data_IF_848512471445
#
_entry.id   IF_848512471445
#
_cell.length_a   1.000
_cell.length_b   1.000
_cell.length_c   1.000
_cell.angle_alpha   90.00
_cell.angle_beta   90.00
_cell.angle_gamma   90.00
#
_symmetry.space_group_name_H-M   'P 1'
#
loop_
_entity.id
_entity.type
_entity.pdbx_description
1 polymer ?
#
# COMPACT_ATOMS: atom_id res chain seq x y z
N UNK A 1 7.97 -7.99 6.88
CA UNK A 1 6.41 -8.37 6.77
C UNK A 1 6.02 -9.71 6.79
N UNK A 2 4.84 -10.21 7.19
CA UNK A 2 4.30 -11.62 6.56
C UNK A 2 4.18 -11.65 4.88
N UNK A 3 4.69 -12.86 4.17
CA UNK A 3 4.52 -12.59 2.51
C UNK A 3 2.71 -12.55 2.34
N UNK A 4 1.98 -12.90 3.31
CA UNK A 4 0.36 -12.57 2.99
C UNK A 4 0.22 -10.91 2.89
N UNK A 5 0.50 -9.98 3.96
CA UNK A 5 0.89 -8.89 4.11
C UNK A 5 1.83 -8.06 2.94
N UNK A 6 2.81 -8.43 2.30
CA UNK A 6 3.35 -8.24 1.57
C UNK A 6 2.47 -7.99 -0.08
N UNK A 7 1.76 -9.29 -0.31
CA UNK A 7 0.90 -9.37 -1.23
C UNK A 7 -0.28 -8.50 -1.04
N UNK A 8 -1.07 -8.16 0.00
CA UNK A 8 -2.00 -7.53 0.33
C UNK A 8 -1.05 -5.69 -0.33
N UNK A 9 0.10 -5.13 0.35
CA UNK A 9 0.57 -4.09 -0.03
C UNK A 9 0.89 -3.77 -1.33
N UNK A 10 1.23 -5.40 -2.04
CA UNK A 10 1.87 -4.71 -3.81
C UNK A 10 0.56 -5.19 -4.12
N UNK A 11 -0.85 -5.28 -3.58
CA UNK A 11 -2.46 -5.16 -4.56
C UNK A 11 -2.53 -3.81 -4.23
N UNK A 12 -2.17 -2.91 -3.11
CA UNK A 12 -2.96 -1.20 -3.06
C UNK A 12 -2.05 -0.42 -3.82
N UNK A 13 -0.60 -1.02 -3.96
CA UNK A 13 0.16 0.02 -4.49
C UNK A 13 0.05 -0.30 -6.35
N UNK A 14 -0.08 -1.78 -6.76
CA UNK A 14 -0.82 -1.87 -8.12
C UNK A 14 -2.05 -1.00 -8.46
N UNK A 15 -2.88 -1.54 -7.37
CA UNK A 15 -4.08 -0.41 -8.03
C UNK A 15 -4.39 1.13 -7.84
N UNK A 16 -3.12 1.74 -7.20
CA UNK A 16 -2.68 2.76 -6.90
C UNK A 16 -2.48 3.23 -8.28
N UNK A 17 -1.28 2.94 -8.95
CA UNK A 17 -0.91 2.49 -10.29
C UNK A 17 -1.74 3.00 -11.25
N UNK A 18 -2.60 2.29 -11.14
CA UNK A 18 -3.94 1.92 -12.44
C UNK A 18 -4.69 3.26 -11.94
N UNK A 19 -5.35 3.89 -11.07
CA UNK A 19 -6.07 4.41 -10.62
C UNK A 19 -5.53 5.61 -9.66
N UNK A 20 -4.95 6.48 -10.24
CA UNK A 20 -4.22 8.07 -9.80
C UNK A 20 -5.12 9.17 -9.47
N UNK A 21 -7.20 9.00 -9.23
CA UNK A 21 -7.75 10.31 -9.11
C UNK A 21 -8.51 9.95 -7.98
N UNK A 22 -8.26 9.28 -7.05
CA UNK A 22 -9.06 8.82 -6.01
C UNK A 22 -8.31 8.97 -4.21
N UNK A 23 -6.80 9.86 -4.70
CA UNK A 23 -6.11 10.21 -3.68
C UNK A 23 -5.74 11.77 -3.33
N UNK A 24 -5.20 12.08 -1.88
CA UNK A 24 -4.43 13.44 -1.61
C UNK A 24 -3.54 13.53 -2.54
N UNK A 25 -2.74 14.37 -2.84
CA UNK A 25 -1.19 14.37 -3.12
C UNK A 25 -0.14 13.83 -1.85
N UNK A 26 -0.80 14.08 -0.71
CA UNK A 26 0.42 13.61 0.16
C UNK A 26 -0.24 11.92 0.33
N UNK A 27 -1.25 11.56 0.03
CA UNK A 27 -1.23 9.96 0.11
C UNK A 27 -1.20 9.28 -1.54
N UNK A 28 -0.69 9.82 -2.31
CA UNK A 28 -0.34 9.90 -3.51
C UNK A 28 1.43 9.72 -3.36
N UNK A 29 2.03 10.66 -2.56
CA UNK A 29 3.50 10.73 -2.49
C UNK A 29 4.03 9.68 -1.42
N UNK A 30 3.14 9.10 -0.21
CA UNK A 30 3.31 8.29 0.46
C UNK A 30 3.51 7.23 -0.30
N UNK A 31 2.40 6.48 -1.06
CA UNK A 31 1.89 5.62 -1.86
C UNK A 31 3.55 5.50 -2.92
N UNK A 32 4.17 6.13 -3.46
CA UNK A 32 5.30 6.20 -4.32
C UNK A 32 6.36 5.91 -3.52
N UNK A 33 6.48 6.87 -2.43
CA UNK A 33 7.39 6.06 -1.45
C UNK A 33 7.73 4.51 -0.88
N UNK A 34 6.04 4.10 -0.99
CA UNK A 34 5.90 2.61 -0.55
C UNK A 34 6.32 1.76 -1.16
N UNK A 35 6.06 2.20 -2.91
CA UNK A 35 6.45 1.58 -3.93
C UNK A 35 7.90 1.83 -4.22
N UNK A 36 8.75 2.22 -3.97
CA UNK A 36 10.18 2.30 -3.98
C UNK A 36 10.71 1.46 -2.53
N UNK A 37 9.97 1.37 -2.01
CA UNK A 37 10.57 0.56 -0.63
C UNK A 37 10.58 -0.74 -0.93
N UNK A 38 9.24 -1.25 -1.37
CA UNK A 38 8.94 -2.60 -1.74
C UNK A 38 9.59 -2.96 -2.99
N UNK A 39 10.09 -2.57 -3.81
CA UNK A 39 10.47 -2.70 -5.15
C UNK A 39 11.58 -3.12 -4.40
N UNK A 40 12.54 -2.03 -3.23
CA UNK A 40 14.08 -2.62 -2.90
C UNK A 40 14.56 -3.74 -2.33
N UNK A 41 13.02 -3.51 -0.90
CA UNK A 41 13.55 -4.61 0.57
C UNK A 41 12.30 -5.67 0.51
N UNK A 42 11.34 -5.48 -0.67
CA UNK A 42 10.34 -6.90 -0.38
C UNK A 42 9.25 -6.89 0.22
N UNK A 43 9.33 -8.29 0.76
CA UNK A 43 8.88 -8.25 2.53
C UNK A 43 9.79 -8.21 3.53
N UNK A 44 11.08 -8.23 3.56
CA UNK A 44 11.75 -7.15 4.59
C UNK A 44 11.70 -5.73 4.76
N UNK A 45 10.64 -5.42 3.69
CA UNK A 45 10.10 -3.73 4.26
C UNK A 45 9.59 -3.96 5.42
N UNK A 46 9.46 -2.70 5.90
CA UNK A 46 9.48 -1.87 7.60
C UNK A 46 8.08 -1.16 7.11
N UNK A 47 7.34 -1.55 7.85
CA UNK A 47 5.94 -1.00 7.50
C UNK A 47 5.40 -0.59 9.24
N UNK A 48 5.63 0.35 9.47
CA UNK A 48 4.81 0.95 11.02
C UNK A 48 3.70 0.59 11.30
N UNK A 49 3.05 0.58 12.16
CA UNK A 49 1.80 0.73 12.37
C UNK A 49 1.03 1.67 12.05
N UNK A 50 1.59 3.44 12.06
CA UNK A 50 0.94 4.24 11.16
C UNK A 50 0.82 4.07 9.70
N UNK A 51 1.70 3.79 9.43
CA UNK A 51 1.60 3.43 7.92
C UNK A 51 1.26 2.47 7.50
N UNK A 52 0.24 1.53 8.03
CA UNK A 52 -0.93 0.54 7.92
C UNK A 52 -2.24 0.94 8.07
N UNK A 53 -1.92 1.82 8.85
CA UNK A 53 -3.19 2.71 8.97
C UNK A 53 -3.81 3.91 8.07
N UNK A 54 -2.72 3.94 7.00
CA UNK A 54 -2.52 4.44 5.72
C UNK A 54 -2.57 4.05 4.86
N UNK A 55 -2.07 2.95 4.11
CA UNK A 55 -2.04 1.97 3.72
C UNK A 55 -3.76 1.44 3.56
N UNK A 56 -4.35 1.13 5.04
CA UNK A 56 -5.54 0.82 5.31
C UNK A 56 -6.53 1.72 4.70
N UNK A 57 -6.15 3.13 4.68
CA UNK A 57 -7.23 4.24 4.59
C UNK A 57 -7.04 4.52 2.85
N UNK A 58 -6.13 4.11 2.05
CA UNK A 58 -5.70 4.34 0.64
C UNK A 58 -6.24 3.13 0.14
N UNK A 59 -6.30 1.60 0.65
CA UNK A 59 -7.20 0.85 -0.02
C UNK A 59 -8.39 0.94 0.10
N UNK A 60 -9.16 1.11 1.04
CA UNK A 60 -10.58 1.64 1.24
C UNK A 60 -10.89 2.46 -0.02
N UNK A 61 -10.12 3.65 -0.38
CA UNK A 61 -10.82 4.64 -1.05
C UNK A 61 -10.39 3.95 -2.84
N UNK A 62 -9.58 2.95 -3.03
CA UNK A 62 -9.22 1.90 -3.97
C UNK A 62 -10.12 0.81 -3.79
N UNK A 63 -10.87 1.05 -3.28
CA UNK A 63 -11.86 -0.10 -3.07
C UNK A 63 -11.56 -1.67 -3.20
N UNK A 64 -10.33 -1.66 -2.62
CA UNK A 64 -9.32 -3.06 -2.01
C UNK A 64 -9.85 -3.73 -0.37
N UNK A 65 -10.17 -4.96 -0.81
CA UNK A 65 -10.74 -5.19 0.63
C UNK A 65 -9.49 -6.47 0.99
N UNK A 66 -9.10 -6.56 2.11
CA UNK A 66 -8.10 -6.93 2.57
C UNK A 66 -8.77 -8.93 2.46
N UNK A 67 -8.04 -9.34 2.02
CA UNK A 67 -8.90 -10.82 2.20
C UNK A 67 -8.57 -11.59 3.22
N UNK A 68 -9.72 -12.30 3.52
CA UNK A 68 -9.33 -13.31 5.29
C UNK A 68 -8.65 -14.14 4.93
N UNK A 69 -8.18 -14.20 6.54
CA UNK A 69 -7.02 -15.31 6.78
C UNK A 69 -7.94 -16.78 6.77
#
# INVERSE_FOLDING_TARGET
>A
MTEQEHEYVNAVVDAFKEAPKRLSAWEEGFMEDMAMRLEKYQVDTYISPKQWGIIEKVAKKLDIERSPL
#
